data_IF_295515929772
#
_entry.id   IF_295515929772
#
_cell.length_a   1.000
_cell.length_b   1.000
_cell.length_c   1.000
_cell.angle_alpha   90.00
_cell.angle_beta   90.00
_cell.angle_gamma   90.00
#
_symmetry.space_group_name_H-M   'P 1'
#
loop_
_entity.id
_entity.type
_entity.pdbx_description
1 polymer ?
#
# COMPACT_ATOMS: atom_id res chain seq x y z
N UNK A 1 7.74 17.96 -19.54
CA UNK A 1 7.77 16.72 -20.23
C UNK A 1 8.67 15.90 -20.31
N UNK A 2 7.76 14.52 -19.55
CA UNK A 2 8.30 13.35 -19.19
C UNK A 2 7.43 11.62 -20.25
N UNK A 3 8.47 10.82 -20.32
CA UNK A 3 7.85 9.64 -20.68
C UNK A 3 6.75 9.06 -20.05
N UNK A 4 5.61 8.59 -20.69
CA UNK A 4 4.86 7.63 -19.63
C UNK A 4 5.52 6.30 -20.55
N UNK A 5 5.41 5.35 -19.61
CA UNK A 5 5.96 4.10 -19.75
C UNK A 5 4.60 2.68 -19.50
N UNK A 6 4.89 2.15 -20.37
CA UNK A 6 3.56 1.34 -20.76
C UNK A 6 3.36 0.61 -19.47
N UNK A 7 1.76 0.05 -19.38
CA UNK A 7 1.35 -1.24 -17.97
C UNK A 7 2.57 -2.08 -17.83
N UNK A 8 2.96 -2.45 -18.97
CA UNK A 8 3.50 -3.84 -18.45
C UNK A 8 4.73 -3.37 -18.20
N UNK A 9 5.29 -2.57 -18.07
CA UNK A 9 7.10 -2.26 -16.66
C UNK A 9 6.99 -1.09 -16.12
N UNK A 10 5.63 -0.18 -16.17
CA UNK A 10 5.43 0.80 -15.50
C UNK A 10 5.03 0.28 -13.78
N UNK A 11 4.83 -0.74 -13.19
CA UNK A 11 4.72 -1.30 -11.92
C UNK A 11 3.26 -0.75 -11.64
N UNK A 12 1.92 -0.21 -12.32
CA UNK A 12 1.02 0.62 -11.68
C UNK A 12 -0.36 -0.58 -12.04
N UNK A 13 -0.29 -1.17 -12.65
CA UNK A 13 -1.30 -2.08 -13.11
C UNK A 13 -0.93 -3.89 -12.39
N UNK A 14 -2.15 -4.13 -11.07
CA UNK A 14 -2.14 -5.38 -10.54
C UNK A 14 -1.86 -6.53 -11.22
N UNK A 15 -2.62 -6.80 -12.66
CA UNK A 15 -2.73 -7.77 -13.62
C UNK A 15 -1.30 -8.07 -14.29
N UNK A 16 -0.42 -7.13 -14.13
CA UNK A 16 0.76 -7.57 -14.56
C UNK A 16 1.81 -8.10 -13.28
N UNK A 17 1.14 -8.24 -12.61
CA UNK A 17 2.29 -8.84 -10.93
C UNK A 17 3.29 -10.12 -11.45
N UNK A 18 2.83 -11.24 -12.22
CA UNK A 18 3.43 -11.75 -12.25
C UNK A 18 4.40 -11.83 -13.69
N UNK A 19 4.13 -10.74 -14.83
CA UNK A 19 5.05 -10.46 -15.37
C UNK A 19 6.26 -9.57 -14.72
N UNK A 20 5.51 -8.59 -13.98
CA UNK A 20 6.90 -7.96 -12.65
C UNK A 20 7.72 -8.67 -11.51
N UNK A 21 7.54 -9.76 -11.41
CA UNK A 21 8.38 -11.01 -10.73
C UNK A 21 9.04 -11.67 -11.94
N UNK A 22 9.04 -11.36 -13.01
CA UNK A 22 10.23 -11.83 -13.66
C UNK A 22 11.68 -11.03 -13.38
N UNK A 23 11.27 -10.17 -13.08
CA UNK A 23 12.82 -9.12 -12.61
C UNK A 23 12.89 -8.82 -11.01
N UNK A 24 14.00 -8.98 -10.65
CA UNK A 24 14.42 -8.44 -10.03
C UNK A 24 15.66 -7.95 -9.20
N UNK A 25 15.85 -7.29 -8.18
CA UNK A 25 16.51 -6.74 -7.56
C UNK A 25 17.33 -6.96 -6.08
N UNK A 26 18.94 -7.36 -6.40
CA UNK A 26 19.67 -7.67 -5.15
C UNK A 26 19.53 -6.44 -3.99
N UNK A 27 19.33 -6.96 -2.87
CA UNK A 27 19.60 -5.89 -1.49
C UNK A 27 20.07 -6.70 -0.50
N UNK A 28 20.75 -5.49 0.34
CA UNK A 28 20.93 -6.26 1.35
C UNK A 28 19.97 -6.77 2.51
N UNK A 29 20.01 -7.55 3.30
CA UNK A 29 19.25 -8.57 4.18
C UNK A 29 19.27 -8.31 5.42
N UNK A 30 18.78 -8.80 6.57
CA UNK A 30 18.76 -8.29 7.84
C UNK A 30 20.02 -8.08 8.32
N UNK A 31 20.60 -9.03 8.28
CA UNK A 31 21.98 -9.55 9.17
C UNK A 31 23.12 -8.95 7.62
N UNK A 32 24.62 -9.02 8.36
CA UNK A 32 25.72 -7.75 7.51
C UNK A 32 26.35 -9.16 7.18
N UNK A 33 26.57 -8.62 5.37
CA UNK A 33 26.32 -9.54 4.45
C UNK A 33 25.36 -10.20 3.72
N UNK A 34 24.21 -10.44 4.15
CA UNK A 34 23.09 -11.50 3.64
C UNK A 34 22.50 -10.51 2.81
N UNK A 35 22.46 -10.97 1.11
CA UNK A 35 21.82 -10.68 0.10
C UNK A 35 20.37 -11.33 -0.22
N UNK A 36 19.30 -10.23 -0.15
CA UNK A 36 17.85 -10.93 -0.85
C UNK A 36 17.82 -10.36 -2.23
N UNK A 37 16.77 -10.97 -2.58
CA UNK A 37 16.08 -10.51 -4.05
C UNK A 37 14.80 -10.22 -3.60
N UNK A 38 14.20 -9.30 -3.92
CA UNK A 38 13.19 -8.25 -4.47
C UNK A 38 12.52 -8.72 -5.55
N UNK A 39 11.38 -9.15 -5.85
CA UNK A 39 10.80 -9.05 -6.81
C UNK A 39 9.81 -8.23 -7.60
N UNK A 40 9.55 -7.92 -8.80
CA UNK A 40 8.83 -6.87 -9.23
C UNK A 40 7.16 -7.12 -8.60
N UNK A 41 6.67 -5.82 -8.48
CA UNK A 41 5.43 -6.20 -7.88
C UNK A 41 4.72 -4.76 -8.39
N UNK A 42 3.72 -4.55 -8.62
CA UNK A 42 3.05 -3.42 -8.34
C UNK A 42 3.18 -2.72 -7.49
N UNK A 43 2.81 -1.32 -7.72
CA UNK A 43 3.50 0.00 -6.29
C UNK A 43 1.66 0.39 -6.00
N UNK A 44 1.70 -0.27 -4.64
CA UNK A 44 0.65 0.03 -3.92
C UNK A 44 1.36 0.49 -2.43
N UNK A 45 0.67 1.68 -1.84
CA UNK A 45 0.84 2.21 -0.51
C UNK A 45 -0.02 1.86 0.43
N UNK A 46 0.69 0.80 1.52
CA UNK A 46 0.08 0.42 2.88
C UNK A 46 0.35 1.06 4.08
N UNK A 47 -0.73 1.23 5.15
CA UNK A 47 -0.59 2.16 6.35
C UNK A 47 -0.86 1.67 7.20
N UNK A 48 -0.25 1.20 8.10
CA UNK A 48 -0.80 1.20 9.59
C UNK A 48 -0.82 1.59 10.58
N UNK A 49 -1.61 1.16 11.84
CA UNK A 49 -1.10 1.68 13.41
C UNK A 49 -0.01 0.78 14.13
N UNK A 50 0.51 0.96 14.37
CA UNK A 50 1.73 0.48 15.40
C UNK A 50 0.97 0.00 16.79
N UNK A 51 0.73 -1.37 17.09
CA UNK A 51 0.00 -1.97 18.53
C UNK A 51 0.77 -1.24 19.67
N UNK A 52 1.97 -0.55 19.67
CA UNK A 52 2.74 0.06 20.61
C UNK A 52 2.42 1.85 20.93
N UNK A 53 1.80 2.42 19.70
CA UNK A 53 1.68 3.79 19.82
C UNK A 53 0.42 4.09 20.86
N UNK A 54 0.70 4.83 21.71
CA UNK A 54 0.38 5.91 23.07
C UNK A 54 -1.09 6.22 22.57
N UNK A 55 -1.11 6.67 21.13
CA UNK A 55 -2.41 7.85 21.02
C UNK A 55 -2.86 7.08 20.25
N UNK A 56 -3.42 5.83 20.43
CA UNK A 56 -4.30 5.18 19.23
C UNK A 56 -5.30 5.74 18.84
N UNK A 57 -6.57 6.31 19.82
CA UNK A 57 -7.44 7.16 19.13
C UNK A 57 -7.12 7.68 18.36
N UNK A 58 -6.08 8.91 18.25
CA UNK A 58 -5.78 9.95 17.40
C UNK A 58 -5.09 9.50 15.82
N UNK A 59 -4.58 8.13 16.28
CA UNK A 59 -4.08 7.16 15.26
C UNK A 59 -5.24 6.85 14.08
N UNK A 60 -6.15 6.21 14.79
CA UNK A 60 -7.47 5.98 13.92
C UNK A 60 -7.84 7.60 13.43
N UNK A 61 -8.59 7.99 14.30
CA UNK A 61 -8.95 8.96 13.22
C UNK A 61 -8.01 10.04 11.95
N UNK A 62 -6.65 9.62 12.24
CA UNK A 62 -5.97 10.41 11.46
C UNK A 62 -5.86 9.27 9.95
N UNK A 63 -6.04 7.90 10.44
CA UNK A 63 -6.56 7.02 9.31
C UNK A 63 -7.90 7.42 8.75
N UNK A 64 -8.96 6.83 9.08
CA UNK A 64 -10.26 7.56 9.25
C UNK A 64 -10.42 8.62 8.34
N UNK A 65 -9.43 9.87 8.46
CA UNK A 65 -9.00 11.10 7.62
C UNK A 65 -8.99 10.84 6.34
N UNK A 66 -7.55 9.89 6.26
CA UNK A 66 -6.90 9.07 4.90
C UNK A 66 -7.69 8.69 4.12
N UNK A 67 -8.56 7.88 4.58
CA UNK A 67 -9.21 6.93 3.58
C UNK A 67 -10.85 7.52 3.65
N UNK A 68 -10.93 8.92 4.01
CA UNK A 68 -12.17 9.72 4.23
C UNK A 68 -12.85 10.48 2.36
N UNK A 69 -13.44 10.35 2.37
CA UNK A 69 -13.33 11.33 0.62
C UNK A 69 -12.64 12.14 0.55
N UNK A 70 -12.47 12.98 1.55
CA UNK A 70 -11.54 14.01 1.33
C UNK A 70 -10.33 14.15 1.38
N UNK A 71 -9.41 12.67 1.85
CA UNK A 71 -8.43 12.32 2.32
C UNK A 71 -7.99 11.78 1.05
N UNK A 72 -8.65 10.95 0.19
CA UNK A 72 -8.29 10.45 -1.03
C UNK A 72 -8.59 11.50 -2.07
N UNK A 73 -9.05 12.40 -1.92
CA UNK A 73 -9.34 13.42 -2.81
C UNK A 73 -8.12 14.29 -2.99
N UNK A 74 -7.41 14.43 -1.48
CA UNK A 74 -5.97 14.98 -1.56
C UNK A 74 -4.95 14.29 -2.24
N UNK A 75 -4.83 12.96 -2.15
CA UNK A 75 -4.06 11.67 -2.55
C UNK A 75 -4.15 11.78 -4.01
N UNK A 76 -5.46 11.67 -4.58
CA UNK A 76 -5.74 12.08 -6.15
C UNK A 76 -5.06 12.26 -7.03
N UNK A 77 -5.18 14.19 -6.28
CA UNK A 77 -4.72 15.53 -6.96
C UNK A 77 -3.67 15.56 -6.83
N UNK A 78 -1.99 14.47 -6.17
CA UNK A 78 -1.18 14.28 -5.17
C UNK A 78 -0.37 13.36 -6.53
N UNK A 79 -1.08 12.47 -6.95
CA UNK A 79 -1.03 11.63 -8.10
C UNK A 79 -0.86 10.22 -7.78
N UNK A 80 -1.63 10.00 -6.29
CA UNK A 80 -1.50 8.71 -6.02
C UNK A 80 -3.00 8.31 -5.94
N UNK A 81 -3.61 7.54 -7.03
CA UNK A 81 -4.60 7.03 -6.68
C UNK A 81 -5.18 6.44 -5.73
N UNK A 82 -6.66 6.47 -5.27
CA UNK A 82 -6.65 5.94 -4.20
C UNK A 82 -7.36 3.90 -4.69
N UNK A 83 -6.87 3.20 -3.30
CA UNK A 83 -7.53 1.92 -3.70
C UNK A 83 -9.17 1.65 -3.42
N UNK A 84 -9.76 1.58 -3.78
CA UNK A 84 -10.95 1.58 -3.59
C UNK A 84 -12.20 0.08 -3.69
N UNK A 85 -12.58 -0.59 -2.57
CA UNK A 85 -12.22 -0.58 -1.34
C UNK A 85 -10.61 -0.91 -0.81
N UNK A 86 -10.06 -0.25 0.32
CA UNK A 86 -8.84 -0.51 0.77
C UNK A 86 -8.98 -1.70 0.93
N UNK A 87 -7.65 -2.60 0.90
CA UNK A 87 -7.51 -4.06 1.16
C UNK A 87 -6.57 -4.32 2.28
N UNK A 88 -7.30 -5.06 3.35
CA UNK A 88 -7.00 -5.48 4.72
C UNK A 88 -6.26 -6.79 4.39
N UNK A 89 -5.45 -7.21 5.23
CA UNK A 89 -4.91 -8.84 5.26
C UNK A 89 -5.79 -9.52 6.51
N UNK A 90 -5.72 -9.09 7.38
CA UNK A 90 -6.72 -8.80 8.87
C UNK A 90 -7.75 -8.30 8.93
N UNK A 91 -8.86 -8.85 8.86
CA UNK A 91 -10.31 -7.49 9.19
C UNK A 91 -10.40 -7.50 10.59
N UNK A 92 -9.98 -8.32 11.34
CA UNK A 92 -10.80 -8.66 12.86
C UNK A 92 -9.69 -7.77 13.74
N UNK A 93 -8.31 -7.61 13.40
CA UNK A 93 -7.38 -6.36 13.74
C UNK A 93 -7.81 -5.10 13.96
N UNK A 94 -8.71 -4.65 12.65
CA UNK A 94 -8.98 -3.59 12.61
C UNK A 94 -9.69 -2.54 13.80
N UNK A 95 -9.92 -1.28 13.99
CA UNK A 95 -10.94 -0.54 14.78
C UNK A 95 -11.67 -0.81 14.41
N UNK A 96 -13.01 -0.69 14.72
CA UNK A 96 -14.64 -0.81 13.81
C UNK A 96 -15.09 0.51 13.32
N UNK A 97 -14.05 1.16 13.59
CA UNK A 97 -14.22 2.86 12.77
C UNK A 97 -13.41 2.81 11.31
N UNK A 98 -13.02 1.66 11.42
CA UNK A 98 -12.05 2.06 10.03
C UNK A 98 -12.33 0.68 9.09
N UNK A 99 -13.56 -0.22 9.57
CA UNK A 99 -13.80 -1.48 8.62
C UNK A 99 -14.66 -0.64 7.86
N UNK A 100 -15.65 -0.25 7.79
CA UNK A 100 -15.98 0.59 6.67
C UNK A 100 -15.50 1.14 5.12
N UNK A 101 -14.29 1.25 5.28
CA UNK A 101 -13.40 1.35 4.11
C UNK A 101 -13.08 0.19 3.66
N UNK A 102 -12.82 -1.08 4.52
CA UNK A 102 -11.59 -1.95 3.67
C UNK A 102 -12.70 -3.52 3.16
N UNK A 103 -11.88 -4.03 2.72
CA UNK A 103 -12.57 -5.26 2.38
C UNK A 103 -11.30 -6.11 2.94
N UNK A 104 -11.37 -7.72 2.89
CA UNK A 104 -10.13 -8.36 3.66
C UNK A 104 -9.92 -9.07 2.01
N UNK A 105 -8.46 -9.31 1.93
CA UNK A 105 -8.29 -10.00 0.84
C UNK A 105 -8.37 -11.35 1.00
N UNK A 106 -8.54 -12.26 -0.29
CA UNK A 106 -8.63 -13.55 -0.05
C UNK A 106 -7.18 -14.14 0.23
#
# INVERSE_FOLDING_TARGET
>A
DYVVLPPEINLANEEFNDFYATAGAEISGKQPGEMIVKKGKSIVYGVTIPSNFSRQQLAVAWVDFLLSPEGMAIMEANGQPPVIPAVTNDMSKLPDELKKYVTEAD
#
